data_IF_119328895504
#
_entry.id   IF_119328895504
#
_cell.length_a   1.000
_cell.length_b   1.000
_cell.length_c   1.000
_cell.angle_alpha   90.00
_cell.angle_beta   90.00
_cell.angle_gamma   90.00
#
_symmetry.space_group_name_H-M   'P 1'
#
loop_
_entity.id
_entity.type
_entity.pdbx_description
1 polymer ?
#
# COMPACT_ATOMS: atom_id res chain seq x y z
N UNK A 1 22.48 -7.76 -1.70
CA UNK A 1 22.14 -6.03 -2.37
C UNK A 1 20.81 -5.89 -3.09
N UNK A 2 21.34 -5.81 -4.08
CA UNK A 2 20.05 -5.62 -5.23
C UNK A 2 19.21 -6.73 -5.21
N UNK A 3 19.28 -8.18 -5.32
CA UNK A 3 18.07 -8.78 -4.87
C UNK A 3 17.13 -8.82 -3.71
N UNK A 4 17.71 -8.46 -2.88
CA UNK A 4 17.33 -8.02 -1.45
C UNK A 4 16.32 -7.08 -1.93
N UNK A 5 16.90 -5.73 -2.50
CA UNK A 5 16.03 -4.78 -2.92
C UNK A 5 15.04 -5.19 -3.61
N UNK A 6 15.14 -5.66 -4.64
CA UNK A 6 14.27 -6.24 -5.35
C UNK A 6 12.82 -7.14 -4.66
N UNK A 7 12.97 -8.08 -3.97
CA UNK A 7 12.18 -8.80 -3.24
C UNK A 7 11.26 -7.94 -2.36
N UNK A 8 12.20 -6.81 -1.92
CA UNK A 8 11.32 -6.07 -0.82
C UNK A 8 10.22 -4.83 -1.65
N UNK A 9 10.53 -4.70 -2.88
CA UNK A 9 9.88 -4.29 -4.14
C UNK A 9 8.67 -4.80 -4.33
N UNK A 10 8.60 -6.25 -4.83
CA UNK A 10 8.09 -7.28 -5.29
C UNK A 10 6.81 -6.96 -3.61
N UNK A 11 7.64 -7.18 -2.56
CA UNK A 11 6.56 -7.14 -1.47
C UNK A 11 5.52 -6.07 -1.36
N UNK A 12 6.48 -4.77 -1.74
CA UNK A 12 5.12 -3.73 -2.03
C UNK A 12 4.84 -3.84 -2.77
N UNK A 13 4.52 -4.12 -4.31
CA UNK A 13 3.56 -4.07 -5.15
C UNK A 13 2.66 -5.08 -5.05
N UNK A 14 2.79 -6.10 -4.30
CA UNK A 14 1.80 -7.17 -3.97
C UNK A 14 0.94 -6.59 -2.83
N UNK A 15 1.13 -6.09 -1.55
CA UNK A 15 0.42 -5.38 -0.46
C UNK A 15 -0.21 -4.26 -0.99
N UNK A 16 0.39 -3.54 -2.18
CA UNK A 16 -0.37 -2.29 -2.70
C UNK A 16 -1.20 -3.12 -4.03
N UNK A 17 -1.01 -3.96 -4.25
CA UNK A 17 -1.97 -4.17 -5.25
C UNK A 17 -3.19 -5.13 -4.18
N UNK A 18 -3.17 -5.75 -2.95
CA UNK A 18 -4.36 -6.07 -2.67
C UNK A 18 -5.12 -5.34 -1.70
N UNK A 19 -4.54 -4.43 -1.12
CA UNK A 19 -4.94 -3.07 -0.38
C UNK A 19 -5.99 -2.67 -1.79
N UNK A 20 -5.55 -1.93 -2.74
CA UNK A 20 -6.30 -0.91 -3.68
C UNK A 20 -7.11 -2.48 -4.40
N UNK A 21 -7.33 -3.74 -4.55
CA UNK A 21 -8.42 -4.46 -5.11
C UNK A 21 -9.22 -4.47 -4.11
N UNK A 22 -8.89 -4.41 -2.79
CA UNK A 22 -9.86 -4.47 -1.42
C UNK A 22 -11.21 -3.16 -1.73
N UNK A 23 -10.35 -2.26 -1.83
CA UNK A 23 -11.18 -0.75 -2.00
C UNK A 23 -12.21 -0.83 -3.00
N UNK A 24 -11.44 -1.38 -4.33
CA UNK A 24 -12.25 -1.47 -5.86
C UNK A 24 -13.74 -2.50 -5.49
N UNK A 25 -13.27 -3.25 -4.59
CA UNK A 25 -14.46 -4.14 -4.63
C UNK A 25 -15.52 -3.24 -3.56
N UNK A 26 -15.47 -2.52 -2.25
CA UNK A 26 -15.93 -1.53 -1.62
C UNK A 26 -16.41 -0.33 -1.82
N UNK A 27 -15.88 0.51 -2.75
CA UNK A 27 -15.65 2.13 -3.09
C UNK A 27 -15.75 2.12 -4.67
N UNK A 28 -16.66 2.26 -5.26
CA UNK A 28 -17.48 2.44 -6.65
C UNK A 28 -16.09 3.78 -6.81
N UNK A 29 -16.25 4.06 -8.57
CA UNK A 29 -15.31 4.66 -9.34
C UNK A 29 -16.27 5.91 -9.55
N UNK A 30 -15.78 6.65 -9.48
CA UNK A 30 -16.15 8.03 -9.92
C UNK A 30 -15.94 8.53 -11.39
N UNK A 31 -17.08 8.53 -12.17
CA UNK A 31 -17.65 8.80 -13.56
C UNK A 31 -16.59 8.38 -14.61
N UNK A 32 -16.19 7.02 -14.27
CA UNK A 32 -15.46 6.46 -15.02
C UNK A 32 -13.85 6.51 -14.92
N UNK A 33 -13.70 7.41 -13.94
CA UNK A 33 -11.97 7.37 -13.51
C UNK A 33 -11.55 6.60 -12.88
N UNK A 34 -10.25 6.70 -12.66
CA UNK A 34 -9.77 5.99 -11.26
C UNK A 34 -9.93 6.33 -9.55
N UNK A 35 -10.67 7.09 -9.34
CA UNK A 35 -10.74 8.31 -8.34
C UNK A 35 -11.94 7.42 -7.51
N UNK A 36 -11.46 7.10 -5.88
CA UNK A 36 -12.29 6.26 -5.53
C UNK A 36 -13.91 7.49 -5.24
N UNK A 37 -14.90 7.16 -5.23
CA UNK A 37 -16.24 7.83 -4.53
C UNK A 37 -16.55 7.25 -3.33
N UNK A 38 -15.76 8.10 -1.95
CA UNK A 38 -16.20 7.35 -0.74
C UNK A 38 -17.56 7.67 -0.28
N UNK A 39 -18.12 8.67 -0.94
CA UNK A 39 -19.64 9.31 -0.79
C UNK A 39 -20.42 8.26 -1.19
N UNK A 40 -20.31 7.09 -1.62
CA UNK A 40 -21.03 6.25 -2.45
C UNK A 40 -20.36 4.37 -1.79
N UNK A 41 -19.31 4.66 -1.15
CA UNK A 41 -18.64 3.39 -0.24
C UNK A 41 -19.79 2.34 0.00
N UNK A 42 -19.62 1.44 0.32
CA UNK A 42 -20.65 0.57 0.92
C UNK A 42 -20.07 0.39 2.53
N UNK A 43 -21.08 0.00 3.17
CA UNK A 43 -20.40 -0.61 4.07
C UNK A 43 -19.43 -1.63 4.64
N UNK A 44 -18.22 -1.21 5.25
CA UNK A 44 -16.98 -1.83 5.36
C UNK A 44 -16.35 -2.37 6.57
N UNK A 45 -16.23 -3.37 6.46
CA UNK A 45 -15.40 -3.76 7.75
C UNK A 45 -13.82 -3.05 8.00
N UNK A 46 -14.37 -1.73 9.15
CA UNK A 46 -12.55 -1.02 9.22
C UNK A 46 -11.68 -1.87 9.14
N UNK A 47 -11.58 -3.50 10.13
CA UNK A 47 -10.40 -3.98 10.60
C UNK A 47 -9.90 -4.67 9.44
N UNK A 48 -10.41 -4.99 8.51
CA UNK A 48 -10.13 -5.67 7.30
C UNK A 48 -9.52 -4.72 6.51
N UNK A 49 -9.97 -3.38 6.00
CA UNK A 49 -9.23 -2.34 5.17
C UNK A 49 -7.68 -2.00 5.92
N UNK A 50 -7.93 -1.98 7.21
CA UNK A 50 -6.91 -1.40 8.36
C UNK A 50 -5.92 -2.94 8.36
N UNK A 51 -6.20 -4.27 8.46
CA UNK A 51 -5.44 -5.24 7.80
C UNK A 51 -4.55 -5.03 6.57
N UNK A 52 -5.03 -4.36 5.48
CA UNK A 52 -4.65 -4.60 4.33
C UNK A 52 -3.54 -3.20 3.69
N UNK A 53 -4.22 -2.26 4.50
CA UNK A 53 -2.92 -1.05 4.45
C UNK A 53 -2.01 -0.99 5.33
N UNK A 54 -1.64 -1.68 6.41
CA UNK A 54 -1.03 -2.00 7.72
C UNK A 54 -0.04 -2.57 6.71
N UNK A 55 -0.21 -3.99 5.89
CA UNK A 55 0.53 -4.55 5.04
C UNK A 55 1.09 -3.62 4.37
N UNK A 56 0.50 -2.72 3.63
CA UNK A 56 1.26 -2.15 2.51
C UNK A 56 2.09 -1.32 3.39
N UNK A 57 2.07 -0.55 3.97
CA UNK A 57 2.63 0.84 4.64
C UNK A 57 4.07 -0.12 5.56
N UNK A 58 3.39 -1.71 5.84
CA UNK A 58 4.47 -2.03 6.88
C UNK A 58 5.63 -2.55 5.56
N UNK A 59 5.06 -3.29 4.37
CA UNK A 59 6.25 -3.45 3.76
C UNK A 59 7.11 -2.17 2.76
N UNK A 60 6.61 -0.78 3.20
CA UNK A 60 7.10 0.08 2.21
C UNK A 60 8.00 0.31 3.84
N UNK A 61 7.95 0.39 4.76
CA UNK A 61 8.56 0.82 6.16
C UNK A 61 9.88 -0.10 6.03
N UNK A 62 10.33 -1.68 5.40
CA UNK A 62 11.20 -2.21 5.55
C UNK A 62 11.87 -2.46 4.35
N UNK A 63 11.71 -0.83 3.18
CA UNK A 63 12.64 -0.62 2.62
C UNK A 63 12.93 0.57 2.88
N UNK A 64 12.54 1.44 3.78
CA UNK A 64 12.87 2.94 4.38
C UNK A 64 14.49 2.70 4.57
N UNK A 65 14.90 1.12 5.52
CA UNK A 65 16.13 1.61 5.89
C UNK A 65 17.50 1.68 4.32
N UNK A 66 16.85 0.67 3.54
CA UNK A 66 18.07 0.79 2.50
C UNK A 66 18.61 2.68 1.61
N UNK A 67 16.76 3.18 1.36
CA UNK A 67 16.84 4.05 1.16
C UNK A 67 18.21 4.96 1.93
N UNK A 68 17.45 4.63 3.17
CA UNK A 68 18.43 6.09 3.97
C UNK A 68 19.63 5.47 4.37
N UNK A 69 20.28 4.46 4.07
CA UNK A 69 21.65 3.97 3.74
C UNK A 69 22.38 5.17 2.64
N UNK A 70 21.28 4.52 1.09
CA UNK A 70 21.61 5.13 0.19
C UNK A 70 22.05 6.34 0.66
N UNK A 71 21.14 7.63 0.58
CA UNK A 71 20.88 8.97 0.94
C UNK A 71 21.85 9.55 2.40
N UNK A 72 22.38 8.88 3.33
CA UNK A 72 22.74 9.00 3.89
C UNK A 72 21.73 9.87 5.16
N UNK A 73 20.43 9.45 5.17
CA UNK A 73 19.69 10.25 5.92
C UNK A 73 19.54 9.25 7.33
N UNK A 74 19.71 10.15 8.15
CA UNK A 74 19.48 9.90 9.80
C UNK A 74 17.96 9.54 10.23
N UNK A 75 17.39 8.19 10.38
CA UNK A 75 16.22 7.98 10.57
C UNK A 75 16.01 8.90 11.95
N UNK A 76 14.51 9.26 12.32
CA UNK A 76 14.64 10.05 13.24
C UNK A 76 13.97 9.20 14.64
#
# INVERSE_FOLDING_TARGET
MRDEIQAKLDDIFKARGDFFALLDTLVPKKNGTDVFDFANAKEADLKEIYAKFYAFDYSVRRLLPDVYKVFDVKAK
#
